data_IF_787950656460
#
_entry.id   IF_787950656460
#
_cell.length_a   1.000
_cell.length_b   1.000
_cell.length_c   1.000
_cell.angle_alpha   90.00
_cell.angle_beta   90.00
_cell.angle_gamma   90.00
#
_symmetry.space_group_name_H-M   'P 1'
#
loop_
_entity.id
_entity.type
_entity.pdbx_description
1 polymer ?
#
# COMPACT_ATOMS: atom_id res chain seq x y z
N UNK A 1 12.89 4.68 6.87
CA UNK A 1 11.93 5.32 6.02
C UNK A 1 12.50 5.10 5.05
N UNK A 2 12.48 4.38 4.19
CA UNK A 2 13.30 4.87 2.76
C UNK A 2 11.47 5.28 1.82
N UNK A 3 12.18 6.44 0.94
CA UNK A 3 11.24 7.34 0.77
C UNK A 3 10.49 6.96 -1.16
N UNK A 4 9.28 7.09 -1.36
CA UNK A 4 8.86 6.27 -2.28
C UNK A 4 7.58 7.01 -2.44
N UNK A 5 7.50 7.57 -3.84
CA UNK A 5 6.61 8.57 -4.69
C UNK A 5 5.78 7.80 -5.67
N UNK A 6 4.45 8.19 -5.64
CA UNK A 6 3.57 7.35 -6.86
C UNK A 6 2.92 8.54 -7.10
N UNK A 7 3.22 8.95 -8.80
CA UNK A 7 2.40 9.11 -9.66
C UNK A 7 1.36 8.50 -10.88
N UNK A 8 0.31 9.31 -11.24
CA UNK A 8 -0.81 8.48 -11.75
C UNK A 8 -1.00 9.09 -13.16
N UNK A 9 -0.59 8.36 -14.52
CA UNK A 9 -1.25 9.34 -15.57
C UNK A 9 -1.84 8.97 -15.98
N UNK A 10 -3.31 9.44 -15.79
CA UNK A 10 -5.21 8.69 -15.86
C UNK A 10 -4.91 8.58 -17.67
N UNK A 11 -4.84 9.32 -18.25
CA UNK A 11 -4.92 9.60 -19.58
C UNK A 11 -3.29 9.04 -20.82
N UNK A 12 -2.49 8.34 -19.97
CA UNK A 12 -1.72 7.48 -20.65
C UNK A 12 -1.96 6.77 -22.40
N UNK A 13 -1.78 7.19 -23.22
CA UNK A 13 -1.53 6.43 -24.60
C UNK A 13 -1.40 4.89 -24.49
N UNK A 14 -1.94 4.14 -25.30
CA UNK A 14 -1.45 2.67 -25.59
C UNK A 14 0.20 2.60 -25.76
N UNK A 15 0.89 3.48 -26.05
CA UNK A 15 2.14 3.29 -26.04
C UNK A 15 3.11 4.12 -25.44
N UNK A 16 2.48 4.53 -23.72
CA UNK A 16 2.87 5.33 -22.79
C UNK A 16 4.03 4.36 -21.95
N UNK A 17 3.98 3.04 -22.12
CA UNK A 17 4.74 2.36 -21.41
C UNK A 17 5.90 2.24 -21.92
N UNK A 18 6.25 2.33 -23.46
CA UNK A 18 7.31 2.36 -24.56
C UNK A 18 7.69 3.50 -24.25
N UNK A 19 7.13 4.59 -24.28
CA UNK A 19 7.81 6.19 -24.19
C UNK A 19 8.26 6.63 -22.82
N UNK A 20 8.00 5.91 -22.10
CA UNK A 20 8.30 6.12 -21.02
C UNK A 20 9.87 5.35 -20.86
N UNK A 21 9.60 4.00 -20.85
CA UNK A 21 10.65 2.96 -21.22
C UNK A 21 11.96 3.68 -21.88
N UNK A 22 11.54 4.07 -22.95
CA UNK A 22 12.46 4.73 -23.95
C UNK A 22 12.87 5.99 -22.93
N UNK A 23 12.31 7.25 -22.67
CA UNK A 23 12.85 8.08 -21.91
C UNK A 23 13.92 7.61 -20.51
N UNK A 24 13.32 6.71 -20.13
CA UNK A 24 14.32 5.96 -18.61
C UNK A 24 15.48 5.61 -19.20
N UNK A 25 15.91 5.11 -20.30
CA UNK A 25 16.92 4.16 -21.11
C UNK A 25 17.57 5.38 -21.44
N UNK A 26 17.03 6.36 -22.41
CA UNK A 26 17.78 7.17 -23.36
C UNK A 26 18.14 8.60 -22.65
N UNK A 27 17.63 9.37 -21.68
CA UNK A 27 17.13 10.45 -21.08
C UNK A 27 18.19 10.56 -19.38
N UNK A 28 17.65 9.27 -18.95
CA UNK A 28 18.14 9.20 -17.32
C UNK A 28 19.08 7.61 -17.17
N UNK A 29 19.70 6.99 -18.16
CA UNK A 29 20.66 5.84 -18.41
C UNK A 29 20.28 5.18 -17.40
N UNK A 30 18.45 4.70 -17.40
CA UNK A 30 18.10 3.77 -16.72
C UNK A 30 18.08 2.38 -16.95
N UNK A 31 18.92 1.34 -16.15
CA UNK A 31 19.14 -0.08 -16.68
C UNK A 31 17.91 -0.54 -16.36
N UNK A 32 17.30 -1.71 -17.00
CA UNK A 32 16.26 -2.48 -16.88
C UNK A 32 16.84 -3.39 -16.15
N UNK A 33 15.61 -3.92 -15.08
CA UNK A 33 16.31 -5.17 -13.88
C UNK A 33 14.63 -6.06 -13.76
N UNK A 34 13.80 -5.75 -14.47
CA UNK A 34 12.83 -7.07 -14.54
C UNK A 34 11.61 -6.48 -14.75
N UNK A 35 10.10 -7.34 -14.68
CA UNK A 35 9.18 -7.03 -14.92
C UNK A 35 8.10 -6.64 -13.64
N UNK A 36 7.08 -5.99 -13.34
CA UNK A 36 6.80 -5.35 -12.20
C UNK A 36 4.85 -5.85 -12.62
N UNK A 37 4.56 -6.52 -11.74
CA UNK A 37 3.38 -7.10 -12.33
C UNK A 37 2.77 -7.38 -10.46
N UNK A 38 1.55 -6.76 -10.98
CA UNK A 38 0.81 -6.70 -9.84
C UNK A 38 -0.98 -6.99 -10.27
N UNK A 39 -1.36 -7.75 -9.14
CA UNK A 39 -2.77 -8.15 -9.35
C UNK A 39 -3.91 -7.45 -7.88
N UNK A 40 -5.10 -6.65 -8.31
CA UNK A 40 -5.77 -6.16 -7.35
C UNK A 40 -7.18 -6.87 -7.41
N UNK A 41 -8.02 -6.81 -6.31
CA UNK A 41 -9.21 -7.85 -6.34
C UNK A 41 -10.50 -6.79 -5.32
N UNK A 42 -11.12 -6.39 -5.69
CA UNK A 42 -12.37 -5.56 -4.77
C UNK A 42 -13.08 -6.84 -4.37
N UNK A 43 -13.67 -6.17 -3.00
CA UNK A 43 -15.05 -7.58 -2.14
C UNK A 43 -15.28 -6.54 -1.59
N UNK A 44 -16.97 -6.80 -1.44
CA UNK A 44 -18.15 -6.29 -0.83
C UNK A 44 -18.43 -7.31 -0.05
N UNK A 45 -18.69 -6.65 1.28
CA UNK A 45 -19.25 -7.77 2.66
C UNK A 45 -21.37 -7.65 1.87
N UNK A 46 -21.51 -9.00 2.31
CA UNK A 46 -23.26 -9.39 2.14
C UNK A 46 -23.69 -9.45 3.47
N UNK A 47 -23.25 -9.44 4.04
CA UNK A 47 -24.40 -8.82 5.41
C UNK A 47 -25.54 -8.28 5.43
N UNK A 48 -25.61 -7.03 4.70
CA UNK A 48 -26.55 -6.54 4.61
C UNK A 48 -27.52 -7.16 3.87
N UNK A 49 -27.45 -8.03 2.64
CA UNK A 49 -28.57 -8.89 1.94
C UNK A 49 -29.24 -10.13 2.75
N UNK A 50 -28.96 -10.33 4.21
CA UNK A 50 -29.60 -10.79 5.22
C UNK A 50 -30.92 -10.60 5.28
N UNK A 51 -32.00 -11.20 5.05
CA UNK A 51 -33.34 -10.93 4.96
C UNK A 51 -33.99 -10.77 6.69
N UNK A 52 -34.09 -9.30 7.21
CA UNK A 52 -34.28 -8.84 8.44
C UNK A 52 -33.20 -8.13 9.24
N UNK A 53 -32.08 -8.02 8.35
CA UNK A 53 -30.89 -7.07 8.85
C UNK A 53 -30.56 -6.19 7.94
N UNK A 54 -30.77 -5.02 8.56
CA UNK A 54 -30.86 -3.48 7.32
C UNK A 54 -29.12 -3.16 8.21
N UNK A 55 -28.04 -3.71 7.53
CA UNK A 55 -27.28 -2.73 7.73
C UNK A 55 -26.82 -1.94 6.65
N UNK A 56 -26.82 -0.09 7.63
CA UNK A 56 -26.86 0.71 6.69
C UNK A 56 -25.78 1.31 5.99
N UNK A 57 -25.06 0.33 5.93
CA UNK A 57 -23.50 0.35 5.02
C UNK A 57 -22.77 -0.67 4.95
N UNK A 58 -22.15 -1.16 3.84
CA UNK A 58 -21.66 -2.38 3.03
C UNK A 58 -19.99 -2.11 3.57
N UNK A 59 -19.68 -2.85 4.16
CA UNK A 59 -18.38 -3.21 4.13
C UNK A 59 -17.29 -3.46 2.90
N UNK A 60 -16.43 -2.86 2.77
CA UNK A 60 -15.56 -2.98 1.84
C UNK A 60 -14.31 -3.46 1.86
N UNK A 61 -13.55 -4.38 1.21
CA UNK A 61 -12.27 -5.00 1.33
C UNK A 61 -11.64 -4.70 -0.11
N UNK A 62 -10.14 -4.24 -0.33
CA UNK A 62 -9.42 -4.54 -1.53
C UNK A 62 -8.08 -5.01 -1.15
N UNK A 63 -7.77 -6.10 -2.40
CA UNK A 63 -6.16 -6.84 -1.99
C UNK A 63 -5.63 -6.81 -3.13
N UNK A 64 -4.48 -6.24 -2.90
CA UNK A 64 -2.83 -6.20 -3.77
C UNK A 64 -1.79 -7.47 -3.27
N UNK A 65 -1.65 -8.00 -4.50
CA UNK A 65 -0.77 -9.42 -4.52
C UNK A 65 -0.26 -8.67 -5.28
N UNK A 66 1.32 -8.41 -4.72
CA UNK A 66 2.72 -7.88 -5.05
C UNK A 66 3.51 -9.02 -4.61
N UNK A 67 4.60 -9.85 -5.43
CA UNK A 67 5.26 -11.07 -5.00
C UNK A 67 4.40 -12.19 -4.52
N UNK A 68 5.15 -12.58 -3.57
CA UNK A 68 5.03 -13.82 -2.52
C UNK A 68 3.58 -12.97 -0.77
N UNK A 69 3.49 -11.53 -1.91
CA UNK A 69 2.14 -10.74 -0.62
C UNK A 69 1.36 -10.73 -0.58
N UNK A 70 0.33 -10.81 -0.19
CA UNK A 70 -0.94 -10.23 0.16
C UNK A 70 -1.38 -8.80 1.05
N UNK A 71 -1.33 -7.70 0.32
CA UNK A 71 -1.54 -6.62 0.91
C UNK A 71 -3.32 -6.67 1.21
N UNK A 72 -4.24 -6.54 2.33
CA UNK A 72 -5.59 -6.56 2.54
C UNK A 72 -5.75 -5.08 3.06
N UNK A 73 -6.90 -4.21 2.66
CA UNK A 73 -7.09 -3.30 2.76
C UNK A 73 -8.67 -3.37 3.19
N UNK A 74 -9.08 -3.62 4.57
CA UNK A 74 -10.45 -3.61 4.72
C UNK A 74 -11.09 -2.23 5.55
N UNK A 75 -12.20 -1.96 5.33
CA UNK A 75 -12.98 -0.75 5.65
C UNK A 75 -14.02 -1.08 5.91
N UNK A 76 -14.58 -1.19 7.56
CA UNK A 76 -15.90 -0.71 7.94
C UNK A 76 -16.15 0.70 8.30
N UNK A 77 -17.28 1.06 7.64
CA UNK A 77 -17.83 2.84 7.78
C UNK A 77 -18.50 2.71 9.19
N UNK A 78 -19.01 1.51 9.85
CA UNK A 78 -19.35 1.70 10.80
C UNK A 78 -18.25 1.53 12.42
N UNK A 79 -17.50 1.51 12.05
CA UNK A 79 -16.21 1.25 13.09
C UNK A 79 -15.77 2.93 13.24
N UNK A 80 -15.40 3.06 14.35
CA UNK A 80 -14.50 4.54 14.96
C UNK A 80 -13.26 5.12 14.51
N UNK A 81 -12.89 6.38 13.81
CA UNK A 81 -11.45 6.46 13.44
C UNK A 81 -10.87 6.54 14.28
N UNK A 82 -9.70 6.43 14.40
CA UNK A 82 -8.95 6.38 15.32
C UNK A 82 -8.94 7.78 16.11
N UNK A 83 -9.11 9.05 15.11
CA UNK A 83 -9.24 10.34 15.63
C UNK A 83 -10.34 10.75 16.59
N UNK A 84 -11.78 10.11 16.19
CA UNK A 84 -12.76 10.14 16.81
C UNK A 84 -12.75 9.83 18.61
N UNK A 85 -12.21 8.49 18.30
CA UNK A 85 -11.65 7.64 19.87
C UNK A 85 -10.75 8.50 20.70
N UNK A 86 -9.61 9.49 19.94
CA UNK A 86 -8.79 10.12 20.88
C UNK A 86 -9.49 11.77 21.05
N UNK A 87 -10.06 11.97 20.08
CA UNK A 87 -10.97 13.13 20.48
C UNK A 87 -11.72 12.48 21.44
N UNK A 88 -12.97 11.65 21.74
CA UNK A 88 -13.21 11.31 22.58
C UNK A 88 -12.81 11.23 24.00
N UNK A 89 -11.35 11.26 24.29
CA UNK A 89 -10.96 10.72 25.33
C UNK A 89 -10.47 11.73 26.40
N UNK A 90 -10.65 11.40 27.23
CA UNK A 90 -10.51 12.57 28.55
C UNK A 90 -8.57 12.70 28.17
N UNK A 91 -7.75 13.71 28.37
CA UNK A 91 -6.98 13.98 28.65
C UNK A 91 -5.88 13.13 29.86
N UNK A 92 -5.03 12.36 29.24
CA UNK A 92 -4.33 10.91 30.12
C UNK A 92 -5.21 9.40 29.90
N UNK A 93 -5.95 9.64 29.51
CA UNK A 93 -6.64 8.11 29.03
C UNK A 93 -6.91 7.86 27.85
N UNK A 94 -6.05 8.23 26.69
CA UNK A 94 -5.66 8.13 25.12
C UNK A 94 -5.57 6.69 25.24
N UNK A 95 -4.98 5.59 25.77
CA UNK A 95 -4.44 4.61 25.60
C UNK A 95 -5.25 3.19 25.64
N UNK A 96 -6.00 4.02 27.01
CA UNK A 96 -7.65 3.28 27.01
C UNK A 96 -8.63 3.21 26.27
N UNK A 97 -8.59 4.20 25.88
CA UNK A 97 -9.83 4.91 24.71
C UNK A 97 -9.61 3.80 23.32
N UNK A 98 -8.33 3.73 22.82
CA UNK A 98 -8.00 3.45 21.70
C UNK A 98 -7.64 1.96 22.07
N UNK A 99 -7.72 1.15 23.00
CA UNK A 99 -8.68 -0.14 23.29
C UNK A 99 -10.11 -0.81 23.29
N UNK A 100 -10.57 0.30 23.38
CA UNK A 100 -12.32 -0.22 23.46
C UNK A 100 -12.52 -0.61 22.38
N UNK A 101 -12.59 0.02 21.06
CA UNK A 101 -13.46 -0.62 19.87
C UNK A 101 -12.44 -1.76 19.50
N UNK A 102 -13.26 -2.64 19.03
CA UNK A 102 -12.50 -4.54 18.65
C UNK A 102 -12.25 -4.00 17.63
N UNK A 103 -12.34 -2.98 16.35
CA UNK A 103 -11.28 -2.55 15.48
C UNK A 103 -11.58 -1.47 14.77
N UNK A 104 -10.75 -0.65 13.92
CA UNK A 104 -11.17 0.72 13.79
C UNK A 104 -11.47 0.44 11.93
N UNK A 105 -12.04 1.93 11.55
CA UNK A 105 -12.70 2.15 9.96
C UNK A 105 -11.43 1.37 8.85
N UNK A 106 -10.52 1.50 8.75
CA UNK A 106 -9.19 0.98 8.14
C UNK A 106 -9.00 0.17 9.30
N UNK A 107 -8.55 -1.60 8.50
CA UNK A 107 -7.65 -2.57 8.51
C UNK A 107 -6.60 -2.45 7.87
N UNK A 108 -5.35 -2.33 7.75
CA UNK A 108 -4.40 -3.10 6.79
C UNK A 108 -3.65 -4.13 6.84
N UNK A 109 -3.42 -5.49 6.43
CA UNK A 109 -3.63 -7.02 7.04
C UNK A 109 -2.35 -7.25 6.05
N UNK A 110 -1.56 -7.72 6.41
CA UNK A 110 -0.45 -8.36 5.03
C UNK A 110 -0.75 -10.33 5.03
N UNK A 111 -0.86 -10.98 4.48
CA UNK A 111 -1.14 -12.26 4.04
C UNK A 111 -0.18 -12.43 3.13
N UNK A 112 0.40 -14.09 3.27
CA UNK A 112 0.90 -14.82 2.70
C UNK A 112 0.53 -16.31 2.66
N UNK A 113 0.94 -17.08 1.49
CA UNK A 113 1.25 -16.33 0.42
C UNK A 113 0.13 -16.18 -0.82
N UNK A 114 0.32 -15.64 -1.82
CA UNK A 114 -0.60 -16.03 -3.06
C UNK A 114 -1.51 -16.74 -2.66
N UNK A 115 -3.16 -16.29 -2.90
CA UNK A 115 -4.65 -17.11 -2.54
C UNK A 115 -4.54 -17.35 -0.98
N UNK A 116 -4.40 -16.84 0.00
CA UNK A 116 -4.33 -17.33 1.52
C UNK A 116 -5.79 -16.17 2.13
N UNK A 117 -6.12 -15.14 1.15
CA UNK A 117 -7.11 -14.59 1.99
C UNK A 117 -8.01 -15.32 0.75
N UNK A 118 -7.77 -16.12 -0.18
CA UNK A 118 -9.01 -16.42 -0.75
C UNK A 118 -9.57 -17.93 0.14
N UNK A 119 -8.79 -18.46 0.71
CA UNK A 119 -8.55 -19.94 0.88
C UNK A 119 -9.47 -19.42 2.72
N UNK A 120 -8.51 -18.49 3.25
CA UNK A 120 -9.15 -17.80 4.42
C UNK A 120 -10.50 -17.54 4.96
N UNK A 121 -11.04 -17.13 3.57
CA UNK A 121 -12.77 -16.56 3.33
C UNK A 121 -13.24 -17.68 3.35
N UNK A 122 -12.92 -18.67 2.63
CA UNK A 122 -13.56 -19.87 2.44
C UNK A 122 -13.46 -20.85 3.26
N UNK A 123 -12.13 -20.67 3.78
CA UNK A 123 -12.40 -21.77 5.53
C UNK A 123 -13.37 -20.74 6.69
N UNK A 124 -13.30 -19.54 6.73
CA UNK A 124 -14.53 -19.04 7.57
C UNK A 124 -15.74 -18.73 6.75
N UNK A 125 -15.98 -19.50 5.79
CA UNK A 125 -17.47 -19.00 5.35
C UNK A 125 -17.49 -17.60 5.34
N UNK A 126 -16.78 -16.89 4.79
CA UNK A 126 -16.90 -15.83 5.39
C UNK A 126 -17.88 -15.05 4.10
N UNK A 127 -18.85 -13.97 4.38
CA UNK A 127 -19.57 -13.33 4.10
C UNK A 127 -19.23 -11.74 3.07
N UNK A 128 -18.14 -12.82 1.74
CA UNK A 128 -17.39 -11.45 1.17
C UNK A 128 -17.93 -12.03 -0.68
N UNK A 129 -17.97 -10.92 -1.30
CA UNK A 129 -18.15 -11.24 -2.78
C UNK A 129 -17.27 -10.33 -3.72
N UNK A 130 -16.40 -11.37 -4.64
CA UNK A 130 -15.96 -10.22 -5.24
C UNK A 130 -16.65 -9.16 -5.91
N UNK A 131 -16.36 -7.91 -6.44
CA UNK A 131 -17.46 -7.01 -6.65
C UNK A 131 -16.98 -7.54 -8.50
N UNK A 132 -17.81 -7.38 -9.23
CA UNK A 132 -17.69 -7.86 -10.84
C UNK A 132 -17.75 -5.97 -10.26
N UNK A 133 -16.52 -5.18 -11.47
CA UNK A 133 -16.92 -4.05 -12.61
C UNK A 133 -17.64 -4.01 -13.90
N UNK A 134 -18.84 -3.49 -13.92
CA UNK A 134 -19.47 -3.91 -15.11
C UNK A 134 -18.82 -3.26 -16.38
N UNK A 135 -17.93 -4.51 -16.93
CA UNK A 135 -17.56 -4.03 -18.39
C UNK A 135 -18.33 -5.54 -19.61
N UNK A 136 -19.60 -5.25 -19.78
CA UNK A 136 -19.88 -5.77 -20.72
C UNK A 136 -20.69 -7.47 -20.83
N UNK A 137 -21.58 -7.32 -20.90
CA UNK A 137 -22.52 -8.76 -20.74
C UNK A 137 -21.86 -9.99 -21.47
N UNK A 138 -21.10 -10.63 -21.18
CA UNK A 138 -20.87 -11.84 -21.63
C UNK A 138 -20.99 -13.08 -19.80
N UNK A 139 -21.55 -14.24 -19.94
CA UNK A 139 -21.21 -14.95 -19.07
C UNK A 139 -20.27 -16.03 -19.28
N UNK A 140 -19.85 -15.80 -18.81
CA UNK A 140 -18.44 -16.66 -18.52
C UNK A 140 -18.65 -17.51 -17.21
N UNK A 141 -19.32 -18.95 -17.84
CA UNK A 141 -19.12 -19.99 -16.71
C UNK A 141 -17.75 -20.33 -16.35
N UNK A 142 -17.45 -20.49 -15.49
CA UNK A 142 -16.12 -21.30 -15.04
C UNK A 142 -14.62 -21.42 -14.00
N UNK A 143 -14.81 -19.45 -14.11
CA UNK A 143 -13.61 -19.56 -13.21
C UNK A 143 -13.95 -18.59 -12.10
N UNK A 144 -13.50 -19.17 -11.13
CA UNK A 144 -13.30 -18.92 -9.39
C UNK A 144 -12.43 -17.43 -9.26
N UNK A 145 -12.51 -16.87 -10.15
CA UNK A 145 -11.65 -15.74 -10.29
C UNK A 145 -12.07 -14.12 -10.07
N UNK A 146 -12.44 -13.45 -8.63
CA UNK A 146 -12.99 -12.36 -8.64
C UNK A 146 -12.51 -11.60 -10.13
N UNK A 147 -13.13 -10.39 -10.61
CA UNK A 147 -12.62 -9.23 -11.37
C UNK A 147 -11.80 -9.17 -10.96
N UNK A 148 -10.59 -9.15 -11.83
CA UNK A 148 -8.66 -8.24 -11.26
C UNK A 148 -8.50 -7.45 -12.33
N UNK A 149 -7.94 -6.61 -11.18
CA UNK A 149 -7.26 -5.29 -12.02
C UNK A 149 -6.08 -5.84 -12.29
N UNK A 150 -5.19 -5.66 -12.98
CA UNK A 150 -3.51 -6.09 -13.05
C UNK A 150 -2.82 -4.46 -13.22
N UNK A 151 -1.99 -4.55 -13.00
CA UNK A 151 -0.76 -3.84 -13.17
C UNK A 151 0.27 -4.32 -13.97
N UNK A 152 0.52 -4.25 -15.01
CA UNK A 152 1.89 -5.10 -15.78
C UNK A 152 2.89 -3.83 -16.39
N UNK A 153 4.04 -4.03 -16.47
CA UNK A 153 4.93 -2.75 -15.99
C UNK A 153 6.47 -3.40 -16.17
N UNK A 154 7.21 -2.75 -16.17
CA UNK A 154 9.21 -2.78 -15.75
C UNK A 154 9.48 -2.01 -14.74
N UNK A 155 10.39 -2.52 -14.30
CA UNK A 155 11.02 -2.09 -12.83
C UNK A 155 12.80 -1.87 -13.88
N UNK A 156 13.31 -0.43 -13.26
CA UNK A 156 14.28 0.29 -14.25
C UNK A 156 15.07 1.11 -12.52
N UNK A 157 16.63 0.40 -12.63
CA UNK A 157 17.35 1.58 -11.81
C UNK A 157 18.05 2.78 -12.30
N UNK A 158 17.93 3.94 -11.99
CA UNK A 158 18.71 5.09 -12.31
C UNK A 158 20.02 5.04 -11.34
N UNK A 159 21.02 5.39 -11.80
CA UNK A 159 22.40 5.74 -11.12
C UNK A 159 22.35 4.26 -9.89
N UNK A 160 22.97 4.62 -8.91
CA UNK A 160 23.03 3.67 -7.82
C UNK A 160 21.55 3.75 -6.63
N UNK A 161 21.02 4.96 -6.51
CA UNK A 161 20.28 5.43 -5.92
C UNK A 161 18.62 5.35 -5.96
N UNK A 162 18.75 5.28 -6.93
CA UNK A 162 17.00 4.88 -7.74
C UNK A 162 16.34 3.74 -8.34
N UNK A 163 15.45 3.60 -7.81
CA UNK A 163 14.33 2.62 -8.59
C UNK A 163 13.12 2.71 -9.11
N UNK A 164 13.09 2.71 -10.15
CA UNK A 164 11.68 3.25 -10.99
C UNK A 164 11.16 1.92 -11.40
N UNK A 165 10.02 2.23 -10.97
CA UNK A 165 8.55 1.33 -11.53
C UNK A 165 7.87 1.70 -12.20
N UNK A 166 7.27 1.15 -13.50
CA UNK A 166 6.28 1.91 -14.39
C UNK A 166 5.24 0.69 -15.00
N UNK A 167 4.15 1.08 -14.84
CA UNK A 167 3.28 -0.10 -15.65
C UNK A 167 2.20 0.35 -15.77
N UNK A 168 1.07 -0.39 -17.09
CA UNK A 168 -0.18 -0.25 -17.62
C UNK A 168 -1.23 -0.68 -16.28
N UNK A 169 -2.08 0.12 -15.97
CA UNK A 169 -3.70 -0.12 -15.78
C UNK A 169 -4.17 -0.92 -16.08
N UNK A 170 -4.83 -1.98 -16.16
CA UNK A 170 -5.18 -3.17 -17.30
C UNK A 170 -6.65 -3.77 -16.40
N UNK A 171 -7.71 -3.52 -16.64
CA UNK A 171 -9.07 -3.70 -16.31
C UNK A 171 -9.30 -5.43 -16.35
N UNK A 172 -10.12 -5.90 -15.77
CA UNK A 172 -10.76 -7.42 -16.08
C UNK A 172 -11.01 -7.65 -17.72
N UNK A 173 -11.62 -6.57 -18.62
CA UNK A 173 -11.50 -6.90 -19.97
C UNK A 173 -10.85 -6.58 -20.66
N UNK A 174 -9.67 -6.25 -20.14
CA UNK A 174 -8.26 -6.32 -21.01
C UNK A 174 -8.20 -4.06 -21.38
N UNK A 175 -9.20 -3.69 -21.06
CA UNK A 175 -8.69 -2.55 -21.49
C UNK A 175 -7.65 -1.60 -20.20
N UNK A 176 -6.68 -0.88 -20.87
CA UNK A 176 -6.00 -0.32 -20.15
C UNK A 176 -6.56 1.50 -19.92
N UNK A 177 -6.52 1.73 -18.40
CA UNK A 177 -7.37 3.07 -17.88
C UNK A 177 -5.84 3.60 -17.53
N UNK A 178 -5.05 3.81 -18.12
CA UNK A 178 -3.58 4.63 -18.11
C UNK A 178 -2.40 4.21 -17.46
N UNK A 179 -1.73 4.50 -16.71
CA UNK A 179 -0.88 4.17 -15.86
C UNK A 179 -0.40 4.39 -14.61
N UNK A 180 0.52 3.55 -14.05
CA UNK A 180 1.41 3.99 -12.46
C UNK A 180 2.67 4.59 -12.97
N UNK A 181 3.28 5.07 -12.02
CA UNK A 181 4.99 5.18 -12.18
C UNK A 181 4.94 5.39 -10.60
N UNK A 182 6.11 4.52 -9.92
CA UNK A 182 6.72 4.77 -8.54
C UNK A 182 8.04 5.06 -8.75
N UNK A 183 8.47 5.96 -8.29
CA UNK A 183 9.83 6.25 -7.75
C UNK A 183 10.32 5.58 -6.25
N UNK A 184 11.25 5.04 -6.38
CA UNK A 184 12.13 5.07 -4.76
C UNK A 184 13.40 5.37 -4.67
N UNK A 185 13.81 6.48 -3.37
CA UNK A 185 15.55 6.34 -3.47
C UNK A 185 15.33 5.26 -2.76
N UNK A 186 17.09 4.59 -3.12
CA UNK A 186 17.79 3.78 -2.00
C UNK A 186 18.51 3.95 -1.44
N UNK A 187 19.33 5.19 -1.30
CA UNK A 187 20.20 5.86 -0.17
C UNK A 187 19.93 5.83 1.41
N UNK A 188 18.53 5.62 1.75
CA UNK A 188 18.07 6.73 3.23
C UNK A 188 16.87 5.83 3.38
N UNK A 189 17.42 5.19 4.26
CA UNK A 189 16.10 4.54 5.65
C UNK A 189 15.69 5.49 6.30
N UNK A 190 16.07 6.92 5.85
CA UNK A 190 14.98 8.24 6.74
C UNK A 190 15.42 9.46 5.49
N UNK A 191 13.86 9.24 4.97
CA UNK A 191 13.85 10.81 4.40
C UNK A 191 12.47 11.19 5.11
N UNK A 192 12.66 12.18 5.79
CA UNK A 192 11.29 13.04 6.79
C UNK A 192 11.14 13.81 5.08
N UNK A 193 9.59 13.88 4.79
CA UNK A 193 9.02 14.66 3.85
C UNK A 193 8.94 16.09 4.59
N UNK A 194 9.87 17.27 4.04
CA UNK A 194 9.86 18.12 4.62
C UNK A 194 8.61 18.74 4.25
N UNK A 195 7.33 18.58 4.19
CA UNK A 195 6.13 19.08 3.56
C UNK A 195 5.08 18.29 4.66
N UNK A 196 4.66 18.67 5.29
CA UNK A 196 3.23 17.60 6.30
C UNK A 196 2.84 16.88 5.35
N UNK A 197 2.35 16.91 4.02
CA UNK A 197 1.43 16.53 3.16
C UNK A 197 2.21 15.08 2.17
N UNK A 198 3.10 15.16 2.94
CA UNK A 198 4.34 13.43 2.46
C UNK A 198 4.53 13.87 0.92
N UNK A 199 4.45 15.31 0.53
CA UNK A 199 5.20 15.36 -0.86
C UNK A 199 6.66 15.84 -0.62
N UNK A 200 7.13 14.77 -1.57
CA UNK A 200 8.87 15.56 -1.73
C UNK A 200 9.44 16.18 -2.83
N UNK A 201 9.63 17.19 -2.93
CA UNK A 201 10.23 17.57 -4.50
C UNK A 201 11.16 17.09 -5.08
N UNK A 202 12.02 16.18 -4.53
CA UNK A 202 13.29 15.38 -5.41
C UNK A 202 12.35 14.34 -6.01
N UNK A 203 11.19 13.97 -5.38
CA UNK A 203 10.69 12.76 -5.53
C UNK A 203 9.35 13.29 -7.07
N UNK A 204 8.86 14.48 -7.04
CA UNK A 204 7.72 14.96 -8.04
C UNK A 204 8.63 15.43 -9.18
N UNK A 205 10.24 15.58 -8.81
CA UNK A 205 10.82 16.47 -10.07
C UNK A 205 11.08 14.92 -10.30
N UNK A 206 11.81 14.05 -10.05
CA UNK A 206 11.98 12.55 -10.87
C UNK A 206 10.75 12.19 -11.46
N UNK A 207 9.65 11.90 -10.97
CA UNK A 207 8.70 11.55 -11.51
C UNK A 207 8.04 12.06 -12.45
N UNK A 208 8.25 13.44 -12.66
CA UNK A 208 7.65 14.49 -13.89
C UNK A 208 8.97 14.86 -14.82
N UNK A 209 10.21 14.40 -14.45
CA UNK A 209 11.47 14.18 -15.41
C UNK A 209 11.75 12.79 -16.48
N UNK A 210 10.95 11.68 -15.60
CA UNK A 210 10.48 10.57 -16.02
C UNK A 210 9.79 10.58 -17.16
N UNK A 211 8.53 11.20 -16.71
CA UNK A 211 7.19 10.92 -17.69
C UNK A 211 7.69 11.55 -19.26
N UNK A 212 7.82 11.42 -20.57
CA UNK A 212 7.57 11.85 -21.92
C UNK A 212 6.70 12.87 -21.90
N UNK A 213 7.79 14.51 -22.34
CA UNK A 213 6.93 15.69 -22.70
C UNK A 213 5.92 15.42 -23.66
N UNK A 214 4.41 14.92 -23.17
CA UNK A 214 3.39 14.79 -23.85
C UNK A 214 2.49 16.19 -23.32
N UNK A 215 1.69 16.21 -25.09
CA UNK A 215 0.87 17.50 -24.67
C UNK A 215 -0.55 16.88 -23.88
N UNK A 216 -0.90 17.55 -23.13
CA UNK A 216 -2.38 17.06 -22.17
C UNK A 216 -2.15 15.89 -21.62
N UNK A 217 -1.17 15.66 -21.13
CA UNK A 217 -0.83 14.55 -20.23
C UNK A 217 -1.53 14.89 -18.61
N UNK A 218 -2.49 14.25 -18.61
CA UNK A 218 -3.33 14.62 -17.12
C UNK A 218 -2.70 13.38 -16.10
N UNK A 219 -1.85 14.18 -15.37
CA UNK A 219 -0.31 12.97 -14.04
C UNK A 219 -0.98 13.91 -12.94
N UNK A 220 -1.01 13.03 -12.01
CA UNK A 220 -1.73 13.16 -10.30
C UNK A 220 -0.72 12.78 -9.69
N UNK A 221 -0.07 13.35 -8.71
CA UNK A 221 1.22 12.82 -7.20
C UNK A 221 -0.12 12.30 -6.66
N UNK A 222 0.76 10.74 -6.30
CA UNK A 222 -0.42 10.20 -5.33
C UNK A 222 0.54 10.81 -3.41
N UNK A 223 0.36 11.55 -2.65
CA UNK A 223 0.82 11.60 -1.19
C UNK A 223 0.03 11.11 -0.34
N UNK A 224 0.65 10.30 0.56
CA UNK A 224 0.03 10.15 1.83
C UNK A 224 1.38 10.67 2.74
N UNK A 225 0.13 11.43 3.95
CA UNK A 225 1.19 12.13 4.67
C UNK A 225 1.31 10.75 6.26
N UNK A 226 2.23 11.13 6.85
CA UNK A 226 3.01 9.99 7.77
C UNK A 226 1.74 9.79 9.01
N UNK A 227 0.99 10.91 9.12
CA UNK A 227 -0.16 10.52 10.42
C UNK A 227 -1.38 9.80 9.64
N UNK A 228 -1.49 10.05 8.15
CA UNK A 228 -2.65 8.60 7.84
C UNK A 228 -1.72 7.17 7.69
N UNK A 229 -0.27 7.37 7.44
CA UNK A 229 0.01 5.58 7.16
C UNK A 229 0.34 5.46 8.97
N UNK A 230 0.46 6.10 9.80
CA UNK A 230 0.36 5.76 11.32
C UNK A 230 -1.13 4.85 11.72
N UNK A 231 -1.84 5.87 11.18
CA UNK A 231 -3.64 5.63 11.56
C UNK A 231 -3.44 4.04 10.94
N UNK A 232 -3.10 3.79 10.03
CA UNK A 232 -3.31 2.17 9.18
C UNK A 232 -2.43 1.14 9.59
N UNK A 233 -1.47 1.50 9.95
CA UNK A 233 -0.04 0.92 10.94
C UNK A 233 -0.57 0.38 12.25
N UNK A 234 -1.44 0.85 12.95
CA UNK A 234 -1.56 0.20 13.91
C UNK A 234 -2.55 -0.61 14.23
N UNK A 235 -1.47 -1.18 14.92
CA UNK A 235 -1.35 -3.04 15.06
C UNK A 235 -1.78 -2.85 16.99
N UNK A 236 -3.60 -3.27 17.36
CA UNK A 236 -3.42 -3.49 18.50
C UNK A 236 -3.27 -5.03 19.23
N UNK A 237 -2.14 -5.56 18.61
CA UNK A 237 -1.36 -6.75 18.94
C UNK A 237 -0.49 -5.93 19.71
N UNK A 238 0.19 -5.36 19.18
CA UNK A 238 1.71 -4.54 19.43
C UNK A 238 1.61 -3.96 20.67
N UNK A 239 0.64 -3.01 20.58
CA UNK A 239 0.50 -2.34 21.69
C UNK A 239 -0.13 -3.42 22.97
N UNK A 240 -0.82 -4.26 22.73
CA UNK A 240 -0.97 -5.22 24.09
C UNK A 240 0.24 -6.28 24.54
N UNK A 241 1.48 -6.10 23.54
CA UNK A 241 2.70 -6.75 23.64
C UNK A 241 3.56 -5.80 24.63
N UNK A 242 3.49 -4.55 24.23
CA UNK A 242 3.92 -3.25 25.02
C UNK A 242 4.00 -3.00 26.44
N UNK A 243 2.41 -3.17 26.81
CA UNK A 243 2.35 -3.43 27.88
C UNK A 243 2.38 -4.00 28.65
N UNK A 244 2.83 -5.30 28.14
CA UNK A 244 3.13 -6.81 29.07
C UNK A 244 4.37 -6.75 29.23
N UNK A 245 5.57 -6.05 28.68
CA UNK A 245 6.77 -6.26 29.01
C UNK A 245 7.11 -4.61 29.73
N UNK A 246 6.43 -4.42 30.50
CA UNK A 246 7.55 -3.62 31.82
C UNK A 246 8.52 -4.79 32.14
N UNK A 247 9.09 -5.55 31.74
CA UNK A 247 9.77 -6.43 32.79
C UNK A 247 10.88 -7.41 31.98
N UNK A 248 11.90 -6.53 31.31
CA UNK A 248 13.06 -7.30 31.19
C UNK A 248 14.38 -6.42 30.23
N UNK A 249 14.29 -4.84 30.55
CA UNK A 249 15.37 -3.93 30.53
C UNK A 249 15.57 -4.17 31.95
N UNK A 250 16.26 -5.31 32.44
CA UNK A 250 17.08 -5.73 33.59
C UNK A 250 19.10 -4.74 32.83
N UNK A 251 19.04 -3.93 33.76
CA UNK A 251 20.31 -3.01 33.66
C UNK A 251 21.39 -4.09 34.37
N UNK A 252 21.87 -5.06 33.93
CA UNK A 252 22.81 -5.81 33.93
C UNK A 252 23.47 -6.54 32.71
N UNK A 253 23.93 -5.39 32.04
CA UNK A 253 25.05 -5.69 30.98
C UNK A 253 26.17 -4.25 31.30
N UNK A 254 26.53 -4.94 32.66
CA UNK A 254 28.11 -4.37 32.78
C UNK A 254 28.65 -5.17 33.05
N UNK A 255 30.05 -5.65 32.13
CA UNK A 255 31.26 -5.35 31.83
C UNK A 255 31.69 -6.36 31.21
N UNK A 256 31.41 -6.11 29.43
CA UNK A 256 32.53 -6.84 28.12
C UNK A 256 33.31 -5.72 27.79
N UNK A 257 34.23 -5.30 28.92
CA UNK A 257 35.33 -4.59 28.13
C UNK A 257 36.22 -4.79 27.23
N UNK A 258 36.00 -6.18 26.46
CA UNK A 258 36.82 -6.69 25.43
C UNK A 258 35.70 -6.87 24.05
N UNK A 259 34.82 -5.94 23.78
CA UNK A 259 34.11 -6.18 22.94
C UNK A 259 33.83 -4.91 21.96
N UNK A 260 35.34 -4.19 21.37
CA UNK A 260 35.82 -3.67 20.50
C UNK A 260 35.50 -4.40 19.29
N UNK A 261 34.66 -3.98 18.65
CA UNK A 261 34.47 -3.71 16.96
C UNK A 261 32.73 -3.25 16.03
N UNK A 262 31.90 -3.27 17.34
CA UNK A 262 30.54 -3.26 16.28
C UNK A 262 29.94 -1.88 16.10
N UNK A 263 30.82 -1.05 16.67
CA UNK A 263 29.73 0.53 17.07
C UNK A 263 29.46 1.29 15.87
N UNK A 264 29.65 0.53 15.06
CA UNK A 264 29.49 1.47 13.43
C UNK A 264 27.86 0.67 13.08
N UNK A 265 27.53 -0.31 13.46
CA UNK A 265 26.27 -1.15 12.90
C UNK A 265 25.01 -0.42 13.34
N UNK A 266 24.63 0.43 12.21
CA UNK A 266 23.07 0.87 13.31
C UNK A 266 21.92 -0.05 13.26
N UNK A 267 21.83 0.36 14.95
CA UNK A 267 20.97 -0.86 15.44
C UNK A 267 19.50 -0.98 14.52
N UNK A 268 18.77 -1.89 14.10
CA UNK A 268 18.06 -1.94 13.80
C UNK A 268 16.69 -1.81 14.52
N UNK A 269 15.88 -0.14 13.80
CA UNK A 269 15.06 0.25 14.75
C UNK A 269 13.44 -0.55 13.54
N UNK A 270 12.87 -1.26 14.71
CA UNK A 270 11.78 -1.07 14.37
C UNK A 270 10.72 -0.59 13.40
N UNK A 271 10.68 -0.67 12.53
CA UNK A 271 10.31 0.84 11.36
C UNK A 271 11.80 1.32 10.45
N UNK A 272 12.46 0.03 10.47
CA UNK A 272 13.67 -0.09 9.28
C UNK A 272 12.81 -0.14 7.89
N UNK A 273 12.41 0.46 6.67
CA UNK A 273 11.69 0.28 5.53
C UNK A 273 12.24 -0.90 4.71
N UNK A 274 12.54 -2.03 5.32
CA UNK A 274 13.34 -3.12 4.60
C UNK A 274 12.67 -4.53 3.98
N UNK A 275 12.24 -5.03 2.70
CA UNK A 275 11.62 -6.05 2.35
C UNK A 275 9.67 -5.95 2.61
N UNK A 276 9.20 -5.90 3.27
CA UNK A 276 8.19 -6.16 3.14
C UNK A 276 6.96 -4.84 3.78
N UNK A 277 7.63 -4.23 4.64
CA UNK A 277 7.22 -2.76 5.06
C UNK A 277 6.83 -2.00 3.94
N UNK A 278 8.18 -1.86 3.42
CA UNK A 278 8.63 -0.77 1.63
C UNK A 278 7.11 -1.50 1.16
N UNK A 279 7.30 -2.84 0.79
CA UNK A 279 5.98 -3.25 -0.14
C UNK A 279 4.86 -2.79 0.38
N UNK A 280 4.46 -2.98 1.72
CA UNK A 280 3.45 -2.43 2.20
C UNK A 280 2.55 -1.12 2.29
N UNK A 281 3.55 -0.14 2.03
CA UNK A 281 3.37 1.54 1.60
C UNK A 281 3.22 1.44 0.42
N UNK A 282 4.19 1.38 -0.68
CA UNK A 282 3.96 0.79 -2.34
C UNK A 282 2.22 0.28 -1.98
N UNK A 283 1.61 -0.93 -1.81
CA UNK A 283 0.67 -1.44 -1.93
C UNK A 283 -0.44 -0.64 -1.47
N UNK A 284 -0.31 -0.03 -0.26
CA UNK A 284 -1.54 0.84 0.23
C UNK A 284 -1.44 2.92 -0.47
N UNK A 285 -0.51 3.31 -1.01
CA UNK A 285 -0.09 4.24 -1.86
C UNK A 285 -0.85 3.24 -3.83
N UNK A 286 -0.84 2.90 -4.30
CA UNK A 286 -1.65 1.99 -5.10
C UNK A 286 -2.85 1.91 -4.97
N UNK A 287 -3.17 1.31 -3.80
CA UNK A 287 -4.76 1.24 -3.73
C UNK A 287 -5.21 2.46 -3.56
N UNK A 288 -4.61 3.33 -2.80
CA UNK A 288 -5.52 4.65 -2.61
C UNK A 288 -5.74 5.36 -3.66
N UNK A 289 -5.05 4.95 -4.26
CA UNK A 289 -4.98 5.85 -5.91
C UNK A 289 -6.22 5.47 -6.75
N UNK A 290 -6.13 4.04 -7.00
CA UNK A 290 -7.10 3.25 -7.93
C UNK A 290 -8.67 4.04 -7.06
N UNK A 291 -8.66 3.51 -6.02
CA UNK A 291 -10.09 3.77 -5.29
C UNK A 291 -9.98 5.43 -5.55
N UNK A 292 -9.64 6.53 -4.92
CA UNK A 292 -9.71 7.93 -5.49
C UNK A 292 -10.25 7.80 -6.91
N UNK A 293 -9.99 6.83 -7.59
CA UNK A 293 -10.14 7.48 -9.34
C UNK A 293 -11.78 6.64 -9.37
N UNK A 294 -12.12 6.09 -8.08
CA UNK A 294 -13.29 5.27 -8.21
C UNK A 294 -13.04 3.89 -9.62
N UNK A 295 -11.96 3.30 -9.15
CA UNK A 295 -11.71 2.19 -9.91
C UNK A 295 -11.92 0.67 -9.95
N UNK A 296 -11.81 0.86 -7.89
CA UNK A 296 -11.91 0.01 -7.50
C UNK A 296 -12.91 -0.11 -6.53
#
# INVERSE_FOLDING_TARGET
MGFTGLARWVNAPTSGLQLVRDNIALNHNGQYRGKWNLSVRSYRSTLGQIPGFQIPSERTMCALTMDENVFVLLEDPLAPTRADVLAAAPPGQETAYLQSPTHFRTTFLTLRPPGALEQLLAQLKARWVSVRQSASSVPQRGQAGGQQLLIEGHIFSIGSDWLVRVGNVILAGGGIKGMLLEAEYLPLPALHSPIADGTSELLSNLLTSVLPNVRDAKTVAVTISDTQWEDVLWDREELEKGVQDPIHDSPEASEDIYAYGDEDIPEKKRGDWIGVDRDRRSAYLIMGALRSEGIL
#
